data_IF_796230694394
#
_entry.id   IF_796230694394
#
_cell.length_a   1.000
_cell.length_b   1.000
_cell.length_c   1.000
_cell.angle_alpha   90.00
_cell.angle_beta   90.00
_cell.angle_gamma   90.00
#
_symmetry.space_group_name_H-M   'P 1'
#
loop_
_entity.id
_entity.type
_entity.pdbx_description
1 polymer ?
#
# COMPACT_ATOMS: atom_id res chain seq x y z
N UNK A 1 2.42 0.44 -23.60
CA UNK A 1 1.10 0.75 -23.42
C UNK A 1 0.64 1.75 -22.21
N UNK A 2 1.04 2.99 -22.53
CA UNK A 2 1.14 4.46 -21.22
C UNK A 2 -0.51 4.80 -20.58
N UNK A 3 -0.55 4.66 -19.55
CA UNK A 3 -2.23 5.24 -18.58
C UNK A 3 -2.20 6.55 -19.39
N UNK A 4 -3.42 6.97 -19.64
CA UNK A 4 -3.47 8.77 -20.23
C UNK A 4 -3.66 9.15 -18.56
N UNK A 5 -3.37 10.28 -18.51
CA UNK A 5 -3.63 11.45 -17.46
C UNK A 5 -4.94 11.00 -16.91
N UNK A 6 -6.39 10.86 -17.61
CA UNK A 6 -7.49 10.86 -17.05
C UNK A 6 -7.72 9.28 -16.58
N UNK A 7 -6.93 8.57 -16.66
CA UNK A 7 -7.02 6.99 -16.13
C UNK A 7 -6.48 6.79 -14.76
N UNK A 8 -5.52 7.98 -14.90
CA UNK A 8 -4.66 7.60 -13.34
C UNK A 8 -5.32 8.82 -12.46
N UNK A 9 -6.18 9.82 -12.82
CA UNK A 9 -7.29 10.98 -12.06
C UNK A 9 -8.47 10.26 -11.61
N UNK A 10 -9.42 9.16 -12.96
CA UNK A 10 -9.92 8.13 -12.63
C UNK A 10 -9.97 7.51 -11.18
N UNK A 11 -8.60 6.83 -11.41
CA UNK A 11 -8.14 6.00 -10.08
C UNK A 11 -8.40 6.67 -8.72
N UNK A 12 -7.17 7.62 -8.75
CA UNK A 12 -7.30 8.41 -7.38
C UNK A 12 -8.76 8.52 -7.02
N UNK A 13 -9.17 9.27 -7.86
CA UNK A 13 -10.45 9.85 -7.46
C UNK A 13 -11.55 8.94 -7.00
N UNK A 14 -11.63 7.80 -7.57
CA UNK A 14 -12.23 6.39 -7.25
C UNK A 14 -11.80 5.84 -5.58
N UNK A 15 -10.10 6.24 -5.27
CA UNK A 15 -9.78 6.00 -3.97
C UNK A 15 -10.35 7.03 -2.98
N UNK A 16 -10.13 7.94 -3.55
CA UNK A 16 -10.71 9.02 -2.54
C UNK A 16 -11.56 9.06 -1.36
N UNK A 17 -12.50 8.46 -2.37
CA UNK A 17 -14.00 8.27 -2.10
C UNK A 17 -14.05 6.94 -1.20
N UNK A 18 -13.32 5.66 -1.39
CA UNK A 18 -13.57 4.41 -0.64
C UNK A 18 -12.89 4.76 0.42
N UNK A 19 -11.66 5.35 0.64
CA UNK A 19 -10.76 5.58 1.87
C UNK A 19 -11.95 5.91 3.01
N UNK A 20 -12.68 7.29 2.66
CA UNK A 20 -13.54 8.11 3.66
C UNK A 20 -14.57 7.06 4.46
N UNK A 21 -14.77 6.19 4.00
CA UNK A 21 -15.84 4.76 4.15
C UNK A 21 -15.40 3.92 5.29
N UNK A 22 -13.88 3.87 5.01
CA UNK A 22 -13.09 2.21 5.75
C UNK A 22 -12.79 2.92 7.05
N UNK A 23 -13.36 2.22 8.07
CA UNK A 23 -12.91 2.15 9.20
C UNK A 23 -11.60 1.28 10.03
N UNK A 24 -11.68 0.24 9.03
CA UNK A 24 -10.71 -1.03 9.23
C UNK A 24 -9.65 -0.80 8.74
N UNK A 25 -8.71 -0.89 9.81
CA UNK A 25 -6.93 -0.57 9.04
C UNK A 25 -6.69 -1.22 8.23
N UNK A 26 -7.34 -3.01 8.41
CA UNK A 26 -6.87 -4.04 7.19
C UNK A 26 -7.48 -4.32 6.19
N UNK A 27 -8.83 -3.33 5.78
CA UNK A 27 -9.50 -3.52 4.59
C UNK A 27 -8.63 -2.20 3.87
N UNK A 28 -8.55 -1.04 4.82
CA UNK A 28 -7.53 0.33 3.82
C UNK A 28 -6.20 -0.65 3.29
N UNK A 29 -5.79 -1.21 4.30
CA UNK A 29 -4.90 -1.76 3.43
C UNK A 29 -4.53 -2.90 2.19
N UNK A 30 -5.53 -3.49 2.15
CA UNK A 30 -5.79 -3.70 1.07
C UNK A 30 -5.58 -3.83 -0.05
N UNK A 31 -7.14 -2.22 -0.14
CA UNK A 31 -7.26 -1.49 -0.45
C UNK A 31 -5.74 -0.70 -1.42
N UNK A 32 -5.30 -0.02 -0.38
CA UNK A 32 -4.24 0.64 -0.80
C UNK A 32 -3.02 -0.40 -1.68
N UNK A 33 -3.13 -1.67 -1.21
CA UNK A 33 -2.16 -2.82 -2.36
C UNK A 33 -2.63 -2.84 -3.89
N UNK A 34 -4.37 -3.04 -3.73
CA UNK A 34 -4.75 -3.36 -4.97
C UNK A 34 -4.81 -2.03 -5.52
N UNK A 35 -5.01 -0.73 -5.05
CA UNK A 35 -5.03 0.43 -5.98
C UNK A 35 -3.65 0.57 -6.15
N UNK A 36 -2.25 0.35 -5.67
CA UNK A 36 -1.47 0.77 -6.50
C UNK A 36 -0.65 0.02 -7.46
N UNK A 37 -1.19 -1.60 -7.21
CA UNK A 37 -1.28 -2.31 -8.55
C UNK A 37 -1.41 -2.05 -9.81
N UNK A 38 -2.76 -1.50 -9.42
CA UNK A 38 -3.49 -0.68 -10.67
C UNK A 38 -3.09 0.55 -11.12
N UNK A 39 -2.26 0.86 -10.62
CA UNK A 39 -1.69 2.56 -10.99
C UNK A 39 -0.37 1.68 -11.73
N UNK A 40 0.66 1.24 -11.25
CA UNK A 40 1.77 0.81 -11.16
C UNK A 40 1.87 -0.32 -12.77
N UNK A 41 0.97 -1.29 -12.62
CA UNK A 41 0.93 -2.24 -12.82
C UNK A 41 2.22 -3.35 -12.65
N UNK A 42 2.18 -2.93 -10.89
CA UNK A 42 3.23 -3.95 -10.78
C UNK A 42 2.33 -5.56 -10.24
N UNK A 43 3.05 -6.58 -10.42
CA UNK A 43 2.75 -7.47 -10.04
C UNK A 43 2.51 -7.96 -8.56
N UNK A 44 3.15 -7.45 -7.72
CA UNK A 44 3.04 -7.42 -6.32
C UNK A 44 3.32 -5.71 -6.36
N UNK A 45 2.32 -5.75 -4.97
CA UNK A 45 2.54 -4.03 -3.89
C UNK A 45 2.42 -4.01 -2.24
N UNK A 46 3.00 -3.51 -1.89
CA UNK A 46 2.97 -3.77 -0.28
C UNK A 46 2.93 -2.12 0.54
N UNK A 47 2.49 -2.65 1.40
CA UNK A 47 1.99 -0.80 2.27
C UNK A 47 2.78 -1.74 3.70
N UNK A 48 3.47 -0.50 3.79
CA UNK A 48 4.56 -0.43 5.21
C UNK A 48 3.86 0.41 6.36
N UNK A 49 3.48 0.25 7.28
CA UNK A 49 3.41 1.12 8.78
C UNK A 49 4.74 0.90 9.27
N UNK A 50 4.92 2.80 9.72
CA UNK A 50 6.58 2.71 10.42
C UNK A 50 6.02 3.07 11.53
N UNK A 51 5.90 2.04 12.58
CA UNK A 51 6.51 2.53 13.58
C UNK A 51 7.43 3.06 14.26
N UNK A 52 8.14 4.89 14.68
CA UNK A 52 8.95 4.69 14.67
C UNK A 52 9.67 5.00 16.40
N UNK A 53 8.69 4.44 17.03
CA UNK A 53 8.72 4.35 18.56
C UNK A 53 9.68 3.18 18.58
N UNK A 54 9.26 1.95 18.02
CA UNK A 54 10.09 0.66 18.08
C UNK A 54 10.97 0.10 17.02
N UNK A 55 11.03 1.19 16.02
CA UNK A 55 11.79 1.02 14.73
C UNK A 55 11.55 0.08 14.57
N UNK A 56 10.28 0.08 14.17
CA UNK A 56 9.68 -1.29 12.97
C UNK A 56 8.27 -0.83 11.74
N UNK A 57 8.80 -1.70 11.01
CA UNK A 57 8.06 -1.76 9.74
C UNK A 57 7.34 -2.33 10.16
N UNK A 58 5.91 -2.68 9.98
CA UNK A 58 4.72 -2.95 10.15
C UNK A 58 3.49 -3.26 8.50
N UNK A 59 3.37 -4.46 8.36
CA UNK A 59 2.64 -4.89 7.08
C UNK A 59 1.49 -5.74 7.50
N UNK A 60 0.21 -5.75 7.71
CA UNK A 60 -1.25 -6.27 8.06
C UNK A 60 -1.40 -7.18 6.56
N UNK A 61 -0.87 -6.62 5.08
CA UNK A 61 -1.41 -7.36 4.07
C UNK A 61 0.00 -7.08 2.99
N UNK A 62 0.93 -7.78 3.31
CA UNK A 62 1.98 -8.32 2.21
C UNK A 62 1.08 -9.13 1.41
N UNK A 63 1.25 -8.63 0.18
CA UNK A 63 0.68 -9.69 -1.09
C UNK A 63 0.87 -11.49 -0.47
N UNK A 64 0.25 -12.13 -0.28
CA UNK A 64 -0.01 -13.73 0.29
C UNK A 64 0.67 -13.57 1.07
N UNK A 65 1.10 -13.05 2.24
CA UNK A 65 1.88 -13.34 3.52
C UNK A 65 1.17 -13.12 4.61
N UNK A 66 1.59 -13.29 5.87
CA UNK A 66 0.84 -13.03 6.58
C UNK A 66 1.50 -11.99 8.10
N UNK A 67 0.97 -11.24 8.52
CA UNK A 67 1.29 -10.21 9.57
C UNK A 67 2.97 -10.07 9.80
N UNK A 68 3.78 -9.17 8.81
CA UNK A 68 5.23 -9.07 9.00
C UNK A 68 5.87 -7.97 9.69
N UNK A 69 6.59 -7.60 10.53
CA UNK A 69 7.24 -6.76 11.60
C UNK A 69 8.82 -6.74 11.18
N UNK A 70 9.22 -5.67 10.18
CA UNK A 70 10.72 -5.81 10.28
C UNK A 70 11.73 -4.51 11.07
N UNK A 71 12.60 -5.03 11.17
CA UNK A 71 13.13 -3.31 11.51
C UNK A 71 13.73 -2.41 10.51
N UNK A 72 13.88 -1.10 10.99
CA UNK A 72 13.06 0.15 10.29
C UNK A 72 14.28 -0.38 9.09
N UNK A 73 15.95 -0.37 9.95
CA UNK A 73 16.94 -0.77 9.08
C UNK A 73 17.41 -1.96 8.61
N UNK A 74 16.90 -2.70 8.37
CA UNK A 74 16.67 -4.18 7.43
C UNK A 74 16.15 -4.07 6.38
N UNK A 75 16.88 -4.46 5.03
CA UNK A 75 16.48 -4.94 3.99
C UNK A 75 16.06 -3.71 2.69
N UNK A 76 15.25 -4.34 2.12
CA UNK A 76 14.89 -3.20 0.01
C UNK A 76 14.37 -1.85 0.79
N UNK A 77 13.52 -1.82 2.07
CA UNK A 77 12.78 -1.05 2.62
C UNK A 77 12.61 0.61 2.56
N UNK A 78 14.41 0.87 2.75
CA UNK A 78 14.96 1.92 3.01
C UNK A 78 14.92 3.04 1.69
N UNK A 79 15.47 2.08 0.64
CA UNK A 79 15.22 3.02 -0.87
C UNK A 79 14.14 2.61 -1.85
N UNK A 80 13.18 3.85 -1.74
CA UNK A 80 12.34 4.21 -2.45
C UNK A 80 12.30 6.13 -2.20
#
# INVERSE_FOLDING_TARGET
MTYSNADILSVVLEFSKKVSEIKDYTLLQEMLVDYSKRLTKAQRATVWFCDDLNKTLWSGVADGLCNENIPIYSGIVEVV
#
